data_IF_345896416896
#
_entry.id   IF_345896416896
#
_cell.length_a   1.000
_cell.length_b   1.000
_cell.length_c   1.000
_cell.angle_alpha   90.00
_cell.angle_beta   90.00
_cell.angle_gamma   90.00
#
_symmetry.space_group_name_H-M   'P 1'
#
loop_
_entity.id
_entity.type
_entity.pdbx_description
1 polymer ?
#
# COMPACT_ATOMS: atom_id res chain seq x y z
N UNK A 1 -10.60 6.94 16.86
CA UNK A 1 -10.36 6.06 16.05
C UNK A 1 -8.87 5.85 15.44
N UNK A 2 -8.65 4.67 15.81
CA UNK A 2 -7.00 4.41 15.52
C UNK A 2 -6.85 4.81 14.12
N UNK A 3 -5.61 5.43 13.51
CA UNK A 3 -6.01 5.42 12.31
C UNK A 3 -5.11 4.47 11.64
N UNK A 4 -5.36 3.76 10.54
CA UNK A 4 -5.09 2.52 10.11
C UNK A 4 -3.57 2.84 9.62
N UNK A 5 -2.68 1.46 10.04
CA UNK A 5 -0.93 1.65 9.48
C UNK A 5 -0.88 1.35 8.53
N UNK A 6 -0.10 1.56 7.66
CA UNK A 6 0.18 0.91 6.43
C UNK A 6 0.52 -0.87 5.87
N UNK A 7 0.78 -1.54 7.25
CA UNK A 7 0.82 -2.71 6.92
C UNK A 7 -1.04 -3.23 7.12
N UNK A 8 -1.68 -2.86 8.03
CA UNK A 8 -3.49 -2.66 7.66
C UNK A 8 -3.57 -2.59 6.85
N UNK A 9 -3.55 -1.46 6.38
CA UNK A 9 -3.91 -0.98 4.84
C UNK A 9 -3.64 -2.03 3.70
N UNK A 10 -2.69 -2.13 3.53
CA UNK A 10 -1.54 -3.24 2.71
C UNK A 10 -2.74 -4.55 2.77
N UNK A 11 -2.40 -5.25 3.86
CA UNK A 11 -3.06 -6.36 4.24
C UNK A 11 -4.97 -6.43 3.83
N UNK A 12 -5.48 -5.53 4.75
CA UNK A 12 -6.78 -5.88 3.85
C UNK A 12 -7.18 -5.57 2.51
N UNK A 13 -6.58 -4.16 1.80
CA UNK A 13 -6.37 -4.11 0.28
C UNK A 13 -5.73 -5.57 -0.37
N UNK A 14 -4.96 -6.39 -0.10
CA UNK A 14 -4.43 -7.39 -0.91
C UNK A 14 -5.79 -8.22 -0.21
N UNK A 15 -6.28 -8.23 0.85
CA UNK A 15 -7.03 -9.34 1.17
C UNK A 15 -9.02 -9.05 0.09
N UNK A 16 -9.12 -8.22 -0.05
CA UNK A 16 -10.36 -8.03 -0.65
C UNK A 16 -10.39 -8.21 -2.11
N UNK A 17 -8.81 -8.48 -2.83
CA UNK A 17 -8.38 -8.37 -4.04
C UNK A 17 -8.17 -9.72 -4.56
N UNK A 18 -7.22 -10.55 -3.18
CA UNK A 18 -6.68 -12.05 -3.28
C UNK A 18 -7.76 -12.87 -2.79
N UNK A 19 -9.06 -12.08 -2.08
CA UNK A 19 -9.41 -13.41 -1.07
C UNK A 19 -8.48 -14.37 0.23
N UNK A 20 -7.40 -13.43 -0.15
CA UNK A 20 -6.15 -13.76 1.18
C UNK A 20 -5.27 -12.96 1.36
N UNK A 21 -5.13 -12.63 2.89
CA UNK A 21 -4.50 -11.67 3.18
C UNK A 21 -2.74 -12.11 3.79
N UNK A 22 -2.46 -11.46 3.48
CA UNK A 22 -0.77 -11.78 3.45
C UNK A 22 -0.26 -12.01 5.42
N UNK A 23 0.55 -13.06 5.51
CA UNK A 23 0.42 -13.71 6.29
C UNK A 23 1.99 -13.40 7.11
N UNK A 24 3.21 -13.47 6.03
CA UNK A 24 4.62 -13.30 6.16
C UNK A 24 5.08 -12.11 5.42
N UNK A 25 5.78 -11.46 5.72
CA UNK A 25 6.46 -9.91 5.07
C UNK A 25 7.11 -10.59 3.98
N UNK A 26 7.75 -11.82 3.56
CA UNK A 26 8.17 -12.32 2.07
C UNK A 26 7.11 -12.44 1.25
N UNK A 27 5.63 -12.55 1.64
CA UNK A 27 4.47 -13.14 0.69
C UNK A 27 4.53 -12.13 -0.65
N UNK A 28 4.80 -12.59 -1.69
CA UNK A 28 4.79 -12.12 -3.27
C UNK A 28 3.44 -11.64 -3.36
N UNK A 29 2.90 -10.64 -4.33
CA UNK A 29 1.53 -10.57 -4.42
C UNK A 29 1.30 -11.07 -5.68
N UNK A 30 2.21 -11.49 -6.66
CA UNK A 30 1.63 -11.84 -8.00
C UNK A 30 2.06 -13.12 -7.53
N UNK A 31 2.67 -14.21 -6.62
CA UNK A 31 3.18 -15.58 -6.40
C UNK A 31 1.37 -15.53 -5.52
N UNK A 32 1.15 -14.85 -5.38
CA UNK A 32 -0.67 -14.76 -4.20
C UNK A 32 -2.00 -14.95 -5.65
N UNK A 33 -1.34 -14.61 -6.79
CA UNK A 33 -2.65 -14.73 -7.71
C UNK A 33 -2.84 -13.04 -7.89
N UNK A 34 -1.98 -12.13 -8.02
CA UNK A 34 -1.97 -10.92 -8.50
C UNK A 34 -1.54 -11.00 -9.31
N UNK A 35 -2.21 -10.21 -11.10
CA UNK A 35 -1.96 -9.52 -11.57
C UNK A 35 -1.39 -8.09 -12.21
N UNK A 36 -1.29 -8.03 -12.92
CA UNK A 36 -0.66 -6.17 -13.28
C UNK A 36 -2.38 -5.49 -13.31
N UNK A 37 -3.77 -6.02 -13.49
CA UNK A 37 -5.15 -5.25 -12.79
C UNK A 37 -5.04 -5.34 -11.32
N UNK A 38 -5.31 -6.23 -10.82
CA UNK A 38 -5.19 -6.52 -9.46
C UNK A 38 -4.49 -5.34 -8.72
N UNK A 39 -2.86 -5.34 -9.20
CA UNK A 39 -2.19 -4.07 -9.16
C UNK A 39 -2.40 -2.99 -9.03
N UNK A 40 -2.96 -2.35 -10.45
CA UNK A 40 -3.79 -0.97 -10.61
C UNK A 40 -4.46 -0.88 -9.02
N UNK A 41 -5.18 -1.92 -8.94
CA UNK A 41 -6.55 -1.85 -7.96
C UNK A 41 -6.31 -1.63 -6.35
N UNK A 42 -5.01 -2.69 -6.24
CA UNK A 42 -4.41 -2.48 -5.07
C UNK A 42 -3.58 -1.29 -4.40
N UNK A 43 -3.17 -1.05 -5.80
CA UNK A 43 -3.11 0.86 -5.21
C UNK A 43 -4.07 1.36 -4.98
N UNK A 44 -5.00 1.59 -5.54
CA UNK A 44 -6.07 2.24 -5.50
C UNK A 44 -6.91 2.42 -4.28
N UNK A 45 -6.99 0.98 -3.46
CA UNK A 45 -7.33 0.52 -2.53
C UNK A 45 -6.21 1.34 -1.52
N UNK A 46 -5.18 0.99 -1.63
CA UNK A 46 -4.38 1.84 -0.36
C UNK A 46 -4.75 3.38 -0.34
N UNK A 47 -4.61 3.86 -1.68
CA UNK A 47 -4.90 5.12 -1.78
C UNK A 47 -6.28 5.48 -1.07
N UNK A 48 -6.99 5.11 -1.27
CA UNK A 48 -8.60 5.45 -0.41
C UNK A 48 -8.32 5.40 0.95
N UNK A 49 -7.43 4.04 1.32
CA UNK A 49 -8.06 4.12 2.98
C UNK A 49 -6.70 4.83 3.71
N UNK A 50 -5.49 5.55 2.95
CA UNK A 50 -4.76 6.28 3.86
C UNK A 50 -4.28 7.55 3.70
N UNK A 51 -5.22 7.97 2.26
CA UNK A 51 -5.36 9.23 1.65
C UNK A 51 -4.04 9.86 1.30
N UNK A 52 -3.18 9.18 0.36
CA UNK A 52 -1.84 9.75 0.29
C UNK A 52 -2.51 8.95 -1.58
N UNK A 53 -1.49 9.85 -2.06
CA UNK A 53 -0.57 9.18 -3.77
C UNK A 53 0.43 8.66 -3.70
N UNK A 54 0.01 7.40 -4.44
CA UNK A 54 0.84 6.03 -4.30
C UNK A 54 1.43 6.46 -6.05
N UNK A 55 2.51 5.97 -6.38
CA UNK A 55 3.15 5.82 -7.47
C UNK A 55 2.41 4.34 -8.07
N UNK A 56 1.92 4.45 -9.21
CA UNK A 56 1.45 3.02 -9.66
C UNK A 56 2.54 1.56 -10.04
N UNK A 57 3.68 2.66 -10.26
CA UNK A 57 4.94 1.13 -10.63
C UNK A 57 5.28 0.35 -9.19
N UNK A 58 4.54 1.00 -7.56
CA UNK A 58 5.04 0.66 -6.33
C UNK A 58 4.82 -0.83 -5.96
N UNK A 59 3.79 -1.17 -6.39
CA UNK A 59 3.93 -2.54 -6.55
C UNK A 59 5.05 -3.78 -7.71
N UNK A 60 4.94 -2.95 -8.60
CA UNK A 60 5.75 -3.67 -9.41
C UNK A 60 7.32 -3.71 -9.07
N UNK A 61 7.68 -2.91 -8.36
CA UNK A 61 9.06 -2.74 -7.45
C UNK A 61 9.13 -3.19 -6.30
N UNK A 62 7.75 -3.19 -5.26
CA UNK A 62 8.29 -3.77 -4.19
C UNK A 62 6.67 -5.39 -3.72
N UNK A 63 6.70 -5.60 -4.80
CA UNK A 63 5.99 -6.99 -4.87
C UNK A 63 5.51 -7.95 -3.04
N UNK A 64 6.78 -7.67 -2.39
CA UNK A 64 6.86 -8.14 -1.01
C UNK A 64 5.76 -7.71 -0.14
N UNK A 65 4.87 -8.08 0.96
CA UNK A 65 4.08 -7.77 1.74
C UNK A 65 4.97 -6.39 2.74
N UNK A 66 6.07 -7.28 2.99
CA UNK A 66 6.94 -6.00 3.96
C UNK A 66 7.69 -4.83 3.36
N UNK A 67 7.76 -4.89 2.09
CA UNK A 67 8.44 -4.13 1.17
C UNK A 67 7.25 -3.36 0.70
N UNK A 68 6.16 -3.63 0.02
CA UNK A 68 5.56 -2.76 0.17
C UNK A 68 4.66 -1.83 1.37
N UNK A 69 4.41 -2.49 2.65
CA UNK A 69 4.03 -1.56 3.61
C UNK A 69 5.47 -0.40 4.09
N UNK A 70 6.32 -0.81 4.18
CA UNK A 70 7.13 -0.21 4.45
C UNK A 70 7.24 0.89 3.28
N UNK A 71 7.14 0.74 1.92
CA UNK A 71 6.96 2.40 1.25
C UNK A 71 5.49 2.41 0.86
N UNK A 72 4.77 2.27 1.52
CA UNK A 72 3.33 2.94 1.89
C UNK A 72 3.49 3.39 2.98
N UNK A 73 4.52 3.26 4.34
CA UNK A 73 4.66 3.55 5.49
C UNK A 73 6.00 5.09 5.29
N UNK A 74 6.22 5.15 4.38
CA UNK A 74 7.15 6.20 3.94
C UNK A 74 6.95 7.14 3.28
N UNK A 75 5.69 6.89 2.55
CA UNK A 75 5.01 7.92 2.02
C UNK A 75 3.77 8.66 2.55
N UNK A 76 3.25 7.99 3.39
CA UNK A 76 2.35 8.36 4.33
C UNK A 76 3.53 9.49 5.22
N UNK A 77 4.90 9.05 5.87
CA UNK A 77 5.56 10.45 6.33
C UNK A 77 5.60 11.02 5.65
N UNK A 78 5.68 11.15 4.42
CA UNK A 78 6.37 12.26 3.34
C UNK A 78 5.16 13.41 3.10
N UNK A 79 4.01 12.78 2.86
CA UNK A 79 2.63 13.57 3.02
C UNK A 79 2.33 14.26 3.91
N UNK A 80 3.04 13.60 5.11
CA UNK A 80 2.58 14.29 6.50
C UNK A 80 3.30 15.42 6.68
N UNK A 81 4.61 15.12 6.23
CA UNK A 81 5.59 16.64 6.35
C UNK A 81 5.05 17.41 5.54
N UNK A 82 4.82 17.08 3.88
CA UNK A 82 4.61 18.44 2.91
C UNK A 82 3.55 19.15 3.15
N UNK A 83 2.23 18.69 4.16
CA UNK A 83 1.51 19.59 4.63
C UNK A 83 2.10 21.12 5.25
N UNK A 84 3.03 20.95 5.56
CA UNK A 84 3.91 21.98 6.51
C UNK A 84 4.61 23.62 5.37
N UNK A 85 4.62 23.38 4.29
CA UNK A 85 4.74 23.87 3.31
C UNK A 85 4.18 25.36 2.53
N UNK A 86 2.65 24.69 2.81
CA UNK A 86 2.06 26.49 2.29
C UNK A 86 1.80 27.64 2.94
N UNK A 87 2.92 27.95 3.52
CA UNK A 87 2.67 29.66 4.27
C UNK A 87 3.55 30.31 3.20
N UNK A 88 3.39 31.11 2.07
CA UNK A 88 3.45 32.17 1.73
C UNK A 88 2.21 32.43 1.08
#
# INVERSE_FOLDING_TARGET
MSGTTAQEAVSESWNELLGVAPADPGDDFFSAGGDSLKAVLLVAAIRDRVGIVLPFRIVFDNSRFGELSERVALAMRESARGTEEKQH
#
